data_IF_732882419690
#
_entry.id   IF_732882419690
#
_cell.length_a   1.000
_cell.length_b   1.000
_cell.length_c   1.000
_cell.angle_alpha   90.00
_cell.angle_beta   90.00
_cell.angle_gamma   90.00
#
_symmetry.space_group_name_H-M   'P 1'
#
loop_
_entity.id
_entity.type
_entity.pdbx_description
1 polymer ?
#
# COMPACT_ATOMS: atom_id res chain seq x y z
N UNK A 1 14.29 23.64 18.96
CA UNK A 1 15.13 23.15 17.60
C UNK A 1 13.96 21.82 16.33
N UNK A 2 12.99 22.36 16.18
CA UNK A 2 11.94 21.19 15.32
C UNK A 2 12.30 21.91 14.08
N UNK A 3 13.38 21.28 13.44
CA UNK A 3 13.79 20.98 12.03
C UNK A 3 12.88 21.01 11.16
N UNK A 4 12.11 21.61 10.20
CA UNK A 4 11.26 21.23 9.61
C UNK A 4 11.94 19.53 8.33
N UNK A 5 11.36 18.98 8.73
CA UNK A 5 11.54 17.63 8.17
C UNK A 5 11.29 17.48 6.72
N UNK A 6 10.20 18.20 6.22
CA UNK A 6 9.72 18.47 4.37
C UNK A 6 8.68 19.69 4.49
N UNK A 7 9.60 20.68 4.06
CA UNK A 7 9.41 21.86 3.69
C UNK A 7 7.95 21.58 2.63
N UNK A 8 6.89 21.85 2.64
CA UNK A 8 5.62 21.90 2.11
C UNK A 8 5.68 23.33 0.84
N UNK A 9 5.51 22.71 -0.30
CA UNK A 9 6.11 23.26 -1.54
C UNK A 9 4.61 23.81 -2.13
N UNK A 10 4.08 25.14 -1.02
CA UNK A 10 2.37 25.84 -1.61
C UNK A 10 2.61 26.63 -2.86
N UNK A 11 1.91 25.50 -3.94
CA UNK A 11 1.65 25.74 -5.34
C UNK A 11 0.20 26.76 -5.25
N UNK A 12 0.62 28.22 -5.95
CA UNK A 12 -0.47 28.90 -5.43
C UNK A 12 -1.66 29.33 -6.07
N UNK A 13 -2.29 28.30 -6.26
CA UNK A 13 -3.48 28.68 -7.78
C UNK A 13 -5.11 27.83 -7.83
N UNK A 14 -4.36 26.33 -6.59
CA UNK A 14 -5.82 25.91 -6.17
C UNK A 14 -6.73 26.19 -4.63
N UNK A 15 -6.31 26.96 -3.73
CA UNK A 15 -6.98 27.48 -2.78
C UNK A 15 -8.40 27.21 -2.17
N UNK A 16 -9.31 27.73 -3.04
CA UNK A 16 -10.32 27.56 -3.13
C UNK A 16 -11.51 26.94 -3.12
N UNK A 17 -11.05 25.54 -2.38
CA UNK A 17 -11.77 24.36 -2.01
C UNK A 17 -11.58 23.86 -0.79
N UNK A 18 -12.28 24.20 0.42
CA UNK A 18 -12.13 24.41 1.78
C UNK A 18 -11.83 23.12 2.36
N UNK A 19 -12.31 22.42 1.55
CA UNK A 19 -12.29 20.16 2.06
C UNK A 19 -10.69 19.84 1.54
N UNK A 20 -10.45 20.12 0.00
CA UNK A 20 -9.71 19.13 -0.88
C UNK A 20 -8.20 19.70 -1.24
N UNK A 21 -8.14 21.13 -1.03
CA UNK A 21 -7.50 22.47 -1.21
C UNK A 21 -6.07 21.49 -0.07
N UNK A 22 -6.32 21.63 1.23
CA UNK A 22 -5.09 21.56 2.43
C UNK A 22 -4.73 20.12 2.63
N UNK A 23 -5.76 18.97 1.97
CA UNK A 23 -5.18 17.41 2.27
C UNK A 23 -4.64 17.39 1.10
N UNK A 24 -4.49 17.61 -0.40
CA UNK A 24 -3.93 17.80 -1.31
C UNK A 24 -2.70 18.47 -1.61
N UNK A 25 -2.77 19.68 -1.08
CA UNK A 25 -1.79 21.19 -1.21
C UNK A 25 -0.30 21.49 -0.31
N UNK A 26 -0.70 20.79 0.90
CA UNK A 26 0.35 21.22 1.96
C UNK A 26 0.46 20.03 2.10
N UNK A 27 1.24 18.91 1.62
CA UNK A 27 1.73 17.25 1.95
C UNK A 27 3.03 17.53 1.77
N UNK A 28 3.90 16.71 2.45
CA UNK A 28 5.71 16.47 2.15
C UNK A 28 5.52 15.65 1.15
N UNK A 29 6.65 15.88 -0.22
CA UNK A 29 6.63 15.50 -0.85
C UNK A 29 6.71 13.64 -1.12
N UNK A 30 7.04 13.03 -0.28
CA UNK A 30 6.39 11.87 -0.25
C UNK A 30 5.64 11.59 -0.66
N UNK A 31 3.75 12.31 0.12
CA UNK A 31 2.65 11.78 -0.48
C UNK A 31 2.42 11.55 -1.74
N UNK A 32 3.05 12.69 -2.76
CA UNK A 32 2.83 12.98 -3.88
C UNK A 32 3.64 11.94 -4.70
N UNK A 33 4.81 11.44 -4.38
CA UNK A 33 5.56 10.47 -4.81
C UNK A 33 4.69 9.37 -4.84
N UNK A 34 4.18 9.03 -3.71
CA UNK A 34 3.06 7.45 -3.10
C UNK A 34 2.15 7.35 -4.05
N UNK A 35 1.58 8.79 -4.45
CA UNK A 35 0.16 8.86 -5.46
C UNK A 35 0.18 8.74 -6.65
N UNK A 36 1.92 8.93 -7.30
CA UNK A 36 2.57 8.98 -8.53
C UNK A 36 2.72 7.27 -8.57
N UNK A 37 3.19 6.62 -7.59
CA UNK A 37 3.95 5.22 -7.34
C UNK A 37 2.45 4.40 -7.40
N UNK A 38 1.03 5.13 -7.27
CA UNK A 38 -0.32 3.97 -7.54
C UNK A 38 -0.33 4.32 -8.26
N UNK A 39 -0.46 5.17 -9.16
CA UNK A 39 -1.26 5.31 -10.65
C UNK A 39 -0.26 5.02 -11.62
N UNK A 40 1.09 4.88 -11.25
CA UNK A 40 2.17 4.50 -12.34
C UNK A 40 1.54 2.64 -11.50
N UNK A 41 2.05 2.25 -11.08
CA UNK A 41 1.76 1.10 -10.74
C UNK A 41 0.23 0.32 -11.33
N UNK A 42 -0.70 1.19 -10.80
CA UNK A 42 -1.94 1.04 -11.59
C UNK A 42 -2.29 1.02 -12.96
N UNK A 43 -1.67 1.69 -13.50
CA UNK A 43 -1.43 1.83 -14.98
C UNK A 43 -0.05 0.72 -15.55
N UNK A 44 0.91 0.78 -15.16
CA UNK A 44 1.62 -0.40 -15.35
C UNK A 44 1.05 -1.73 -15.31
N UNK A 45 0.45 -2.45 -14.40
CA UNK A 45 0.33 -3.53 -14.20
C UNK A 45 -1.42 -3.73 -15.03
N UNK A 46 -2.27 -2.61 -15.23
CA UNK A 46 -3.29 -2.62 -15.97
C UNK A 46 -3.24 -2.95 -17.88
N UNK A 47 -2.30 -1.78 -17.99
CA UNK A 47 -2.27 -1.36 -19.31
C UNK A 47 -1.38 -2.27 -20.21
N UNK A 48 0.12 -2.32 -19.67
CA UNK A 48 1.04 -2.68 -20.46
C UNK A 48 1.43 -4.07 -20.53
N UNK A 49 1.78 -4.57 -21.60
CA UNK A 49 2.20 -5.84 -21.94
C UNK A 49 3.11 -6.83 -20.78
N UNK A 50 3.85 -5.68 -20.10
CA UNK A 50 4.70 -6.27 -19.15
C UNK A 50 3.66 -7.18 -17.32
N UNK A 51 2.73 -6.38 -17.32
CA UNK A 51 1.65 -6.41 -16.51
C UNK A 51 0.63 -7.38 -16.92
N UNK A 52 0.40 -7.84 -18.21
CA UNK A 52 -0.47 -9.22 -18.61
C UNK A 52 0.35 -10.31 -18.47
N UNK A 53 2.20 -9.99 -18.81
CA UNK A 53 2.62 -11.63 -18.59
C UNK A 53 3.12 -11.83 -17.41
N UNK A 54 3.16 -10.94 -16.20
CA UNK A 54 3.70 -11.22 -15.03
C UNK A 54 1.83 -11.53 -14.18
N UNK A 55 0.60 -11.50 -14.73
CA UNK A 55 -0.46 -12.14 -14.33
C UNK A 55 -0.32 -13.34 -15.00
N UNK A 56 -0.14 -13.95 -16.60
CA UNK A 56 0.17 -15.10 -16.90
C UNK A 56 1.00 -15.87 -16.25
N UNK A 57 2.12 -15.32 -15.52
CA UNK A 57 2.78 -16.09 -14.75
C UNK A 57 2.65 -16.53 -13.71
N UNK A 58 1.10 -15.43 -13.40
CA UNK A 58 0.87 -15.82 -11.60
C UNK A 58 0.01 -16.79 -12.16
N UNK A 59 -0.78 -16.75 -13.19
CA UNK A 59 -1.99 -18.19 -13.19
C UNK A 59 -1.20 -19.29 -13.71
N UNK A 60 -0.74 -19.41 -14.54
CA UNK A 60 -0.20 -20.65 -15.55
C UNK A 60 1.40 -20.31 -15.85
N UNK A 61 2.29 -20.85 -15.28
CA UNK A 61 3.73 -20.59 -15.66
C UNK A 61 4.09 -21.28 -16.77
N UNK A 62 3.84 -22.51 -16.62
CA UNK A 62 3.99 -23.76 -17.46
C UNK A 62 3.82 -23.02 -19.22
N UNK A 63 2.25 -22.54 -19.22
CA UNK A 63 1.76 -22.07 -20.31
C UNK A 63 2.26 -20.68 -20.42
N UNK A 64 2.83 -20.04 -19.97
CA UNK A 64 3.82 -18.55 -20.27
C UNK A 64 5.01 -18.72 -20.57
N UNK A 65 5.79 -19.81 -20.31
CA UNK A 65 7.14 -20.64 -20.91
C UNK A 65 7.08 -21.36 -22.53
N UNK A 66 6.03 -21.51 -22.95
CA UNK A 66 5.29 -22.16 -23.99
C UNK A 66 5.66 -21.22 -25.05
N UNK A 67 5.21 -20.18 -24.64
CA UNK A 67 4.94 -18.89 -25.35
C UNK A 67 5.91 -18.27 -25.71
N UNK A 68 7.51 -18.59 -25.04
CA UNK A 68 8.39 -17.95 -25.19
C UNK A 68 8.75 -17.00 -24.20
N UNK A 69 8.14 -16.83 -22.91
CA UNK A 69 8.09 -15.77 -21.87
C UNK A 69 9.40 -16.29 -20.79
N UNK A 70 10.33 -15.85 -20.29
CA UNK A 70 11.42 -16.13 -19.34
C UNK A 70 10.56 -15.91 -17.86
N UNK A 71 10.30 -17.05 -17.61
CA UNK A 71 9.71 -17.26 -16.06
C UNK A 71 10.45 -16.69 -15.08
N UNK A 72 11.19 -17.23 -15.55
CA UNK A 72 12.60 -17.17 -14.35
C UNK A 72 12.64 -15.55 -14.28
N UNK A 73 13.26 -14.85 -15.11
CA UNK A 73 13.69 -12.92 -15.18
C UNK A 73 12.47 -12.53 -14.74
N UNK A 74 11.07 -13.04 -15.24
CA UNK A 74 10.35 -11.94 -15.18
C UNK A 74 9.57 -12.00 -13.50
N UNK A 75 9.73 -13.88 -13.05
CA UNK A 75 9.32 -13.53 -11.63
C UNK A 75 10.81 -12.47 -10.47
N UNK A 76 12.06 -12.86 -11.00
CA UNK A 76 13.03 -11.95 -10.17
C UNK A 76 13.06 -10.60 -10.41
N UNK A 77 12.63 -10.36 -11.53
CA UNK A 77 12.52 -8.69 -11.65
C UNK A 77 11.04 -8.38 -10.84
N UNK A 78 10.35 -9.28 -10.73
CA UNK A 78 8.89 -8.49 -10.06
C UNK A 78 9.34 -8.45 -8.54
N UNK A 79 10.24 -9.37 -8.04
CA UNK A 79 10.24 -9.77 -6.53
C UNK A 79 10.99 -8.56 -6.07
N UNK A 80 11.91 -7.87 -7.35
CA UNK A 80 13.34 -7.02 -7.11
C UNK A 80 12.39 -5.63 -6.68
N UNK A 81 11.59 -5.72 -7.78
CA UNK A 81 10.89 -4.38 -8.15
C UNK A 81 9.88 -3.65 -6.54
N UNK A 82 9.32 -4.90 -6.31
CA UNK A 82 8.19 -5.22 -5.02
C UNK A 82 9.60 -4.46 -3.99
N UNK A 83 10.48 -5.33 -3.74
CA UNK A 83 11.59 -5.11 -2.72
C UNK A 83 11.68 -3.90 -2.94
N UNK A 84 12.36 -2.78 -3.71
CA UNK A 84 12.96 -1.70 -4.37
C UNK A 84 11.41 -0.36 -3.75
N UNK A 85 10.07 -0.56 -4.00
CA UNK A 85 8.85 -0.17 -3.02
C UNK A 85 8.89 -0.40 -1.67
N UNK A 86 9.00 -1.48 -1.77
CA UNK A 86 8.77 -1.61 0.12
C UNK A 86 10.12 -1.43 0.78
N UNK A 87 11.30 -0.84 0.18
CA UNK A 87 12.64 -0.37 1.06
C UNK A 87 12.26 1.47 0.71
N UNK A 88 11.57 1.83 -0.15
CA UNK A 88 10.54 3.22 0.15
C UNK A 88 9.87 3.50 0.97
N UNK A 89 9.09 2.44 1.18
CA UNK A 89 8.55 2.71 2.28
C UNK A 89 8.54 2.67 3.92
N UNK A 90 10.12 1.69 4.23
CA UNK A 90 10.79 1.57 5.33
C UNK A 90 11.53 2.88 5.09
N UNK A 91 11.93 3.51 4.03
CA UNK A 91 12.74 5.15 4.24
C UNK A 91 11.85 6.10 4.75
N UNK A 92 10.70 6.01 4.53
CA UNK A 92 9.43 6.39 4.75
C UNK A 92 8.93 6.71 6.48
N UNK A 93 8.87 5.53 6.91
CA UNK A 93 9.08 5.87 8.58
C UNK A 93 9.90 6.15 9.05
N UNK A 94 11.31 5.51 8.45
CA UNK A 94 12.39 6.40 9.26
C UNK A 94 12.39 7.70 9.15
N UNK A 95 12.59 8.43 8.16
CA UNK A 95 12.91 9.70 7.60
C UNK A 95 11.45 10.97 7.55
N UNK A 96 10.63 10.13 7.48
CA UNK A 96 9.17 10.98 6.95
C UNK A 96 8.19 11.00 8.19
N UNK A 97 8.14 9.94 9.11
CA UNK A 97 7.08 10.29 10.02
C UNK A 97 7.67 10.64 11.36
N UNK A 98 8.63 10.65 11.62
CA UNK A 98 9.00 10.81 13.38
C UNK A 98 10.70 11.39 12.81
N UNK A 99 11.28 11.37 12.20
CA UNK A 99 12.94 12.00 11.58
C UNK A 99 13.63 11.06 12.55
N UNK A 100 13.33 10.56 13.19
CA UNK A 100 14.62 9.08 14.32
C UNK A 100 14.08 7.58 13.87
N UNK A 101 14.83 7.00 14.10
CA UNK A 101 14.38 4.96 14.26
C UNK A 101 13.77 5.26 15.72
N UNK A 102 12.81 4.93 15.77
CA UNK A 102 12.25 4.13 16.69
C UNK A 102 12.06 2.50 17.16
N UNK A 103 12.39 1.99 18.12
CA UNK A 103 12.19 0.52 18.64
C UNK A 103 10.81 0.54 18.21
N UNK A 104 10.47 -0.67 17.41
CA UNK A 104 9.10 -1.34 17.02
C UNK A 104 8.33 -0.31 15.92
N UNK A 105 9.09 0.47 15.50
CA UNK A 105 8.25 2.02 14.63
C UNK A 105 7.62 1.26 13.67
N UNK A 106 8.14 0.20 12.95
CA UNK A 106 6.67 -0.99 12.07
C UNK A 106 5.46 -1.54 12.33
N UNK A 107 5.34 -1.58 13.76
CA UNK A 107 4.19 -1.90 14.44
C UNK A 107 3.18 -2.73 14.24
N UNK A 108 3.59 -4.20 13.14
CA UNK A 108 3.03 -5.09 12.31
C UNK A 108 2.29 -4.23 11.10
N UNK A 109 2.83 -3.08 10.67
CA UNK A 109 2.12 -2.51 9.64
C UNK A 109 2.30 -2.83 7.96
N UNK A 110 3.32 -4.22 8.04
CA UNK A 110 3.57 -4.36 6.98
C UNK A 110 2.34 -5.83 6.64
N UNK A 111 2.32 -6.17 7.82
CA UNK A 111 0.96 -7.37 7.57
C UNK A 111 -0.68 -6.41 7.20
N UNK A 112 -0.53 -5.32 7.51
CA UNK A 112 -2.16 -4.36 7.16
C UNK A 112 -1.90 -4.56 6.25
N UNK A 113 -0.54 -3.98 5.16
CA UNK A 113 -0.48 -4.45 3.80
C UNK A 113 -0.51 -5.33 3.13
N UNK A 114 -0.22 -6.71 3.50
CA UNK A 114 -0.45 -7.70 3.15
C UNK A 114 -2.28 -8.04 3.15
N UNK A 115 -2.95 -7.83 4.13
CA UNK A 115 -4.08 -7.67 4.36
C UNK A 115 -4.94 -6.96 3.71
N UNK A 116 -4.13 -5.77 2.94
CA UNK A 116 -4.86 -4.29 2.36
C UNK A 116 -4.94 -5.44 0.65
N UNK A 117 -3.92 -5.88 0.52
CA UNK A 117 -4.06 -6.78 -0.58
C UNK A 117 -4.62 -7.28 -0.95
N UNK A 118 -4.50 -8.75 -0.23
CA UNK A 118 -6.20 -9.81 0.14
C UNK A 118 -7.17 -8.84 -0.26
N UNK A 119 -7.71 -8.14 0.83
CA UNK A 119 -9.02 -7.48 0.54
C UNK A 119 -9.55 -6.56 -0.84
N UNK A 120 -8.11 -6.19 -1.54
CA UNK A 120 -8.51 -5.88 -2.72
C UNK A 120 -7.94 -6.65 -3.70
N UNK A 121 -8.20 -7.64 -3.70
CA UNK A 121 -8.75 -8.76 -4.88
C UNK A 121 -7.32 -8.81 -5.74
N UNK A 122 -6.51 -8.87 -5.43
CA UNK A 122 -4.90 -8.57 -5.83
C UNK A 122 -4.83 -7.51 -6.89
N UNK A 123 -5.62 -6.68 -6.96
CA UNK A 123 -5.69 -5.70 -7.59
C UNK A 123 -5.23 -4.61 -7.37
N UNK A 124 -4.31 -3.80 -8.00
CA UNK A 124 -3.61 -2.62 -7.64
C UNK A 124 -4.66 -1.74 -6.66
N UNK A 125 -5.76 -1.05 -7.42
CA UNK A 125 -6.92 -0.01 -7.39
C UNK A 125 -7.60 -0.84 -6.09
N UNK A 126 -7.92 -2.14 -6.06
CA UNK A 126 -8.23 -2.79 -4.57
C UNK A 126 -7.61 -2.76 -3.04
N UNK A 127 -6.23 -2.87 -3.55
CA UNK A 127 -5.29 -2.90 -2.59
C UNK A 127 -5.14 -1.13 -2.41
N UNK A 128 -5.16 -0.57 -3.09
CA UNK A 128 -5.23 0.97 -2.62
C UNK A 128 -6.40 1.64 -1.66
N UNK A 129 -7.86 0.74 -2.24
CA UNK A 129 -8.60 1.49 -1.28
C UNK A 129 -8.90 0.78 0.18
N UNK A 130 -8.22 -0.62 0.19
CA UNK A 130 -7.91 -1.00 1.29
C UNK A 130 -7.24 -0.38 2.30
N UNK A 131 -5.92 -0.01 1.95
CA UNK A 131 -4.92 0.61 2.23
C UNK A 131 -5.38 2.13 3.29
N UNK A 132 -6.02 2.70 2.23
CA UNK A 132 -6.95 4.05 2.84
C UNK A 132 -7.60 3.93 3.85
N UNK A 133 -8.38 2.74 4.04
CA UNK A 133 -9.45 2.34 5.27
C UNK A 133 -8.54 1.81 6.24
N UNK A 134 -7.58 1.11 6.40
CA UNK A 134 -6.66 1.02 7.09
C UNK A 134 -5.73 1.86 7.81
N UNK A 135 -5.05 3.01 7.28
CA UNK A 135 -4.65 4.45 7.06
C UNK A 135 -5.22 5.43 7.83
N UNK A 136 -7.39 5.64 7.48
CA UNK A 136 -7.96 6.21 8.05
C UNK A 136 -8.34 5.72 9.53
N UNK A 137 -8.12 4.55 9.76
CA UNK A 137 -8.58 3.83 11.24
C UNK A 137 -7.57 3.87 11.90
N UNK A 138 -6.22 4.06 11.81
CA UNK A 138 -4.65 3.90 12.46
C UNK A 138 -4.73 5.44 12.67
N UNK A 139 -4.75 6.46 11.96
CA UNK A 139 -4.82 7.85 11.74
C UNK A 139 -5.76 8.30 13.07
N UNK A 140 -7.36 7.61 13.09
CA UNK A 140 -8.34 7.94 14.35
C UNK A 140 -7.94 7.55 15.09
N UNK A 141 -7.26 6.33 15.60
CA UNK A 141 -7.08 5.55 16.88
C UNK A 141 -5.79 6.09 17.15
N UNK A 142 -5.22 6.83 16.71
CA UNK A 142 -3.67 7.83 17.61
C UNK A 142 -4.53 9.04 17.60
N UNK A 143 -5.32 9.60 17.04
CA UNK A 143 -5.65 11.09 17.47
C UNK A 143 -6.86 11.26 18.59
N UNK A 144 -7.45 9.75 18.61
CA UNK A 144 -8.34 9.64 19.52
C UNK A 144 -7.44 9.17 21.18
N UNK A 145 -6.65 8.81 21.04
CA UNK A 145 -5.48 8.18 21.87
C UNK A 145 -4.72 8.92 22.16
N UNK A 146 -4.25 10.59 21.88
CA UNK A 146 -3.97 11.71 22.14
C UNK A 146 -5.14 11.97 22.89
N UNK A 147 -6.08 12.73 22.60
CA UNK A 147 -7.38 13.28 23.58
C UNK A 147 -7.61 12.99 24.57
N UNK A 148 -6.98 11.38 25.07
CA UNK A 148 -7.35 10.84 26.44
C UNK A 148 -8.83 10.79 26.81
N UNK A 149 -9.82 10.90 25.57
CA UNK A 149 -11.49 10.44 25.89
C UNK A 149 -10.72 9.18 27.07
N UNK A 150 -11.63 9.64 27.71
CA UNK A 150 -11.54 8.20 29.26
C UNK A 150 -12.18 6.94 28.86
N UNK A 151 -11.70 6.25 27.77
CA UNK A 151 -11.87 5.09 26.45
C UNK A 151 -10.43 4.58 27.11
N UNK A 152 -10.66 3.17 27.59
CA UNK A 152 -9.43 2.38 27.52
C UNK A 152 -8.78 2.10 26.23
N UNK A 153 -7.23 2.01 26.01
CA UNK A 153 -6.74 1.85 25.07
C UNK A 153 -6.71 0.78 24.18
N UNK A 154 -7.35 -0.21 25.28
CA UNK A 154 -7.39 -1.61 24.44
C UNK A 154 -8.72 -1.69 22.95
N UNK A 155 -9.67 -0.53 23.40
CA UNK A 155 -10.94 -0.95 23.16
C UNK A 155 -10.92 0.43 21.23
N UNK A 156 -9.66 1.14 21.63
CA UNK A 156 -9.41 2.18 19.91
C UNK A 156 -8.28 1.33 19.52
N UNK A 157 -7.86 0.63 20.35
CA UNK A 157 -6.53 -0.43 19.46
C UNK A 157 -7.71 -1.77 18.96
N UNK A 158 -8.83 -1.90 19.38
CA UNK A 158 -9.92 -3.10 18.48
C UNK A 158 -10.77 -2.11 17.26
N UNK A 159 -10.78 -0.90 17.57
CA UNK A 159 -11.31 -0.28 16.13
C UNK A 159 -10.91 -0.11 14.91
N UNK A 160 -9.45 -0.36 14.35
CA UNK A 160 -9.26 -0.41 13.19
C UNK A 160 -9.55 -2.00 12.65
N UNK A 161 -9.62 -3.02 13.68
CA UNK A 161 -9.48 -4.41 13.20
C UNK A 161 -11.14 -4.76 12.78
N UNK A 162 -11.87 -3.85 14.08
CA UNK A 162 -13.45 -4.45 13.92
C UNK A 162 -13.45 -3.72 12.52
N UNK A 163 -13.22 -2.74 11.94
CA UNK A 163 -13.90 -1.97 10.83
C UNK A 163 -13.11 -2.83 9.47
N UNK A 164 -11.74 -3.40 10.03
CA UNK A 164 -11.39 -4.07 8.86
C UNK A 164 -12.37 -5.75 8.54
N UNK A 165 -12.78 -6.04 9.66
CA UNK A 165 -14.10 -7.54 9.99
C UNK A 165 -15.02 -6.52 8.94
N UNK A 166 -15.66 -5.45 8.98
CA UNK A 166 -17.18 -4.80 8.67
C UNK A 166 -16.98 -4.48 6.72
N UNK A 167 -15.69 -3.97 6.65
CA UNK A 167 -15.00 -3.88 5.35
C UNK A 167 -15.23 -5.25 4.41
N UNK A 168 -14.35 -6.48 4.93
CA UNK A 168 -14.16 -7.60 4.71
C UNK A 168 -15.48 -8.21 4.75
N UNK A 169 -16.44 -8.33 5.50
CA UNK A 169 -17.81 -9.45 5.46
C UNK A 169 -18.75 -8.33 4.24
N UNK A 170 -18.74 -6.98 4.23
CA UNK A 170 -19.37 -6.35 3.54
C UNK A 170 -19.45 -6.05 2.06
N UNK A 171 -17.88 -5.71 1.58
CA UNK A 171 -17.57 -5.44 0.49
C UNK A 171 -16.84 -6.54 0.10
N UNK A 172 -16.24 -7.61 0.58
CA UNK A 172 -14.77 -8.17 0.12
C UNK A 172 -15.83 -9.40 -0.57
N UNK A 173 -16.17 -9.50 -2.05
CA UNK A 173 -16.54 -10.51 -2.92
C UNK A 173 -15.93 -11.93 -2.95
N UNK A 174 -15.54 -12.83 -3.90
CA UNK A 174 -14.70 -13.80 -4.22
C UNK A 174 -13.50 -13.19 -4.37
N UNK A 175 -12.71 -13.31 -3.63
CA UNK A 175 -11.22 -13.54 -3.39
C UNK A 175 -10.24 -14.30 -4.95
N UNK A 176 -9.78 -13.72 -6.00
CA UNK A 176 -9.43 -14.71 -6.79
C UNK A 176 -8.25 -14.91 -6.31
N UNK A 177 -7.26 -15.62 -5.92
CA UNK A 177 -6.06 -15.70 -5.76
C UNK A 177 -5.35 -16.54 -7.08
N UNK A 178 -3.79 -16.07 -7.37
CA UNK A 178 -3.46 -16.59 -8.73
C UNK A 178 -3.10 -17.87 -8.43
N UNK A 179 -3.01 -18.75 -8.92
CA UNK A 179 -3.34 -20.35 -9.00
C UNK A 179 -1.52 -20.40 -9.43
N UNK A 180 -0.85 -19.94 -9.56
CA UNK A 180 0.47 -20.17 -8.58
C UNK A 180 1.17 -19.47 -8.11
N UNK A 181 0.20 -18.93 -6.79
CA UNK A 181 1.29 -18.31 -5.57
C UNK A 181 2.02 -19.60 -4.73
N UNK A 182 3.01 -18.98 -4.59
CA UNK A 182 3.43 -20.01 -3.72
C UNK A 182 4.23 -21.68 -4.26
N UNK A 183 4.22 -22.00 -5.61
CA UNK A 183 4.70 -22.58 -5.83
C UNK A 183 5.91 -22.36 -6.55
N UNK A 184 7.17 -23.43 -6.36
CA UNK A 184 8.37 -23.14 -7.37
C UNK A 184 8.38 -23.64 -8.92
N UNK A 185 8.43 -22.38 -9.55
CA UNK A 185 8.30 -22.91 -10.78
C UNK A 185 9.56 -23.93 -11.32
N UNK A 186 9.91 -25.17 -12.03
CA UNK A 186 10.26 -26.36 -12.34
C UNK A 186 10.33 -26.18 -14.25
N UNK A 187 11.38 -25.62 -14.64
CA UNK A 187 11.75 -26.06 -15.89
C UNK A 187 11.90 -27.61 -16.13
N UNK A 188 10.90 -27.85 -17.51
CA UNK A 188 10.97 -29.43 -17.56
C UNK A 188 12.14 -29.36 -19.62
#
# INVERSE_FOLDING_TARGET
>A
NSGSILASLPIPLLWRIPVIGPILFNQSPVIYIMFLLILFTHFFYNYTKWGLRIRAVGENPKAADTLGIDVFRLRYISVLASGAIAGFAGAYMSIGQIGFFQESMSAGKGFLGLAAMIFGNWNPGGAFLGSLIFGFFDSWQNKLSILQVGIPSEFLAMAPYIATMVVLAGFVGRSRMPAADGTPYKKE
#
